data_IF_142981269832
#
_entry.id   IF_142981269832
#
_cell.length_a   1.000
_cell.length_b   1.000
_cell.length_c   1.000
_cell.angle_alpha   90.00
_cell.angle_beta   90.00
_cell.angle_gamma   90.00
#
_symmetry.space_group_name_H-M   'P 1'
#
loop_
_entity.id
_entity.type
_entity.pdbx_description
1 polymer ?
#
# COMPACT_ATOMS: atom_id res chain seq x y z
N UNK A 1 -15.27 3.30 -32.54
CA UNK A 1 -16.19 3.25 -31.21
C UNK A 1 -14.80 2.72 -30.24
N UNK A 2 -14.30 3.55 -29.46
CA UNK A 2 -13.32 3.59 -28.16
C UNK A 2 -12.38 2.67 -28.25
N UNK A 3 -11.14 3.07 -28.54
CA UNK A 3 -10.14 1.72 -28.72
C UNK A 3 -8.48 1.98 -28.15
N UNK A 4 -8.89 2.99 -26.90
CA UNK A 4 -7.76 2.62 -25.97
C UNK A 4 -9.00 2.99 -24.62
N UNK A 5 -9.18 2.35 -23.71
CA UNK A 5 -9.99 2.57 -22.27
C UNK A 5 -8.86 2.83 -21.52
N UNK A 6 -8.21 3.93 -21.55
CA UNK A 6 -7.75 4.78 -19.95
C UNK A 6 -8.72 4.47 -18.75
N UNK A 7 -9.11 3.87 -18.62
CA UNK A 7 -9.34 3.72 -17.01
C UNK A 7 -8.67 4.49 -16.27
N UNK A 8 -9.32 5.96 -15.78
CA UNK A 8 -9.30 6.88 -15.06
C UNK A 8 -8.53 6.53 -13.46
N UNK A 9 -7.94 7.09 -13.52
CA UNK A 9 -7.71 7.75 -11.60
C UNK A 9 -8.53 7.90 -10.90
N UNK A 10 -8.55 6.56 -9.75
CA UNK A 10 -9.74 7.37 -8.60
C UNK A 10 -9.48 8.69 -8.14
N UNK A 11 -10.50 9.06 -8.25
CA UNK A 11 -10.25 10.89 -7.84
C UNK A 11 -10.13 10.83 -6.18
N UNK A 12 -9.16 11.61 -5.97
CA UNK A 12 -8.87 12.17 -4.86
C UNK A 12 -9.91 12.82 -3.86
N UNK A 13 -10.69 13.00 -2.89
CA UNK A 13 -11.79 13.69 -2.20
C UNK A 13 -10.76 14.76 -1.93
N UNK A 14 -10.89 15.68 -2.68
CA UNK A 14 -10.41 16.91 -2.78
C UNK A 14 -11.80 17.82 -3.19
N UNK A 15 -12.83 17.86 -3.03
CA UNK A 15 -13.94 19.10 -2.87
C UNK A 15 -13.82 19.87 -4.26
N UNK A 16 -13.73 20.06 -5.31
CA UNK A 16 -14.18 20.36 -6.70
C UNK A 16 -15.19 19.29 -7.44
N UNK A 17 -16.47 20.07 -8.15
CA UNK A 17 -17.05 18.86 -9.16
C UNK A 17 -16.31 18.42 -9.84
N UNK A 18 -17.03 17.49 -10.60
CA UNK A 18 -16.14 16.27 -11.58
C UNK A 18 -16.20 16.40 -12.71
N UNK A 19 -15.36 17.28 -12.84
CA UNK A 19 -14.74 17.70 -14.88
C UNK A 19 -13.66 16.67 -14.60
N UNK A 20 -14.41 14.89 -15.06
CA UNK A 20 -13.14 14.00 -15.60
C UNK A 20 -12.31 14.78 -16.42
N UNK A 21 -11.51 15.13 -16.17
CA UNK A 21 -10.23 15.05 -17.14
C UNK A 21 -9.16 14.56 -17.48
N UNK A 22 -9.29 13.64 -18.29
CA UNK A 22 -8.16 11.88 -18.52
C UNK A 22 -6.83 13.27 -18.11
N UNK A 23 -6.73 13.18 -17.63
CA UNK A 23 -5.03 13.52 -17.39
C UNK A 23 -4.30 12.40 -17.90
N UNK A 24 -3.43 12.71 -19.06
CA UNK A 24 -2.38 11.46 -19.87
C UNK A 24 -0.55 11.67 -18.33
N UNK A 25 -0.64 10.41 -18.07
CA UNK A 25 0.16 10.03 -17.19
C UNK A 25 2.01 10.87 -18.03
N UNK A 26 2.96 11.72 -17.39
CA UNK A 26 3.71 12.34 -17.97
C UNK A 26 4.35 11.13 -18.75
N UNK A 27 4.22 10.25 -17.75
CA UNK A 27 5.91 9.06 -17.09
C UNK A 27 5.78 7.44 -18.05
N UNK A 28 4.58 7.27 -19.07
CA UNK A 28 4.37 6.41 -19.35
C UNK A 28 4.58 6.36 -20.84
N UNK A 29 5.73 5.15 -21.24
CA UNK A 29 6.49 6.05 -22.41
C UNK A 29 5.67 5.26 -23.39
N UNK A 30 5.80 6.37 -24.38
CA UNK A 30 4.82 6.40 -25.70
C UNK A 30 5.45 5.42 -26.62
N UNK A 31 6.66 4.99 -26.31
CA UNK A 31 7.64 4.31 -27.44
C UNK A 31 7.15 2.33 -27.86
N UNK A 32 6.21 2.26 -26.77
CA UNK A 32 5.90 0.96 -26.99
C UNK A 32 4.77 0.69 -27.55
N UNK A 33 3.79 1.50 -28.21
CA UNK A 33 2.54 1.68 -29.22
C UNK A 33 3.09 1.44 -30.73
N UNK A 34 2.54 0.35 -31.53
CA UNK A 34 2.49 0.09 -32.54
C UNK A 34 1.17 0.68 -33.25
N UNK A 35 0.97 0.87 -34.70
CA UNK A 35 -0.06 0.43 -35.39
C UNK A 35 -0.41 -0.48 -36.01
N UNK A 36 -1.57 -0.86 -35.63
CA UNK A 36 -2.09 -2.30 -36.17
C UNK A 36 -2.57 -2.17 -37.75
N UNK A 37 -3.05 -3.14 -38.24
CA UNK A 37 -3.21 -2.98 -39.79
C UNK A 37 -4.49 -2.51 -40.22
N UNK A 38 -4.21 -2.14 -41.34
CA UNK A 38 -5.28 -1.13 -41.88
C UNK A 38 -7.01 -1.67 -41.62
N UNK A 39 -7.29 -1.47 -40.87
CA UNK A 39 -9.01 -1.67 -40.43
C UNK A 39 -9.42 -2.05 -39.09
N UNK A 40 -8.49 -2.23 -38.24
CA UNK A 40 -8.65 -1.94 -36.90
C UNK A 40 -8.18 -0.76 -36.45
N UNK A 41 -8.95 0.15 -35.84
CA UNK A 41 -9.01 1.50 -35.49
C UNK A 41 -8.64 1.30 -33.85
N UNK A 42 -6.74 1.01 -33.67
CA UNK A 42 -6.59 0.46 -32.16
C UNK A 42 -5.08 0.53 -32.35
N UNK A 43 -4.28 1.09 -31.21
CA UNK A 43 -2.88 0.85 -30.67
C UNK A 43 -2.61 -0.40 -30.15
N UNK A 44 -1.60 -1.20 -30.37
CA UNK A 44 -1.33 -2.80 -29.96
C UNK A 44 -0.02 -1.72 -29.30
N UNK A 45 0.14 -2.33 -28.11
CA UNK A 45 1.54 -2.36 -26.91
C UNK A 45 2.62 -3.49 -28.14
N UNK A 46 3.32 -3.16 -27.74
CA UNK A 46 5.10 -4.04 -28.73
C UNK A 46 5.09 -5.47 -27.55
N UNK A 47 5.15 -6.32 -28.15
CA UNK A 47 5.20 -7.50 -27.87
C UNK A 47 3.93 -8.09 -27.05
N UNK A 48 4.30 -8.87 -25.59
CA UNK A 48 3.33 -9.79 -25.12
C UNK A 48 2.18 -8.93 -24.06
N UNK A 49 2.59 -7.62 -24.06
CA UNK A 49 2.48 -6.68 -22.86
C UNK A 49 1.06 -6.19 -23.58
N UNK A 50 0.04 -6.28 -22.33
CA UNK A 50 -1.68 -6.08 -22.83
C UNK A 50 -2.01 -4.85 -21.43
N UNK A 51 -1.03 -4.69 -21.12
CA UNK A 51 -1.58 -3.50 -20.18
C UNK A 51 -0.36 -3.03 -19.19
N UNK A 52 -0.13 -1.73 -18.38
CA UNK A 52 0.65 -1.36 -17.54
C UNK A 52 0.08 -0.06 -16.62
N UNK A 53 0.33 -0.63 -15.46
CA UNK A 53 0.40 0.27 -14.06
C UNK A 53 1.23 0.41 -13.20
N UNK A 54 1.27 1.77 -12.47
CA UNK A 54 2.09 1.88 -11.02
C UNK A 54 1.74 0.52 -10.12
N UNK A 55 3.04 0.30 -9.42
CA UNK A 55 3.05 -0.22 -8.48
C UNK A 55 2.61 0.49 -7.19
N UNK A 56 1.57 0.04 -5.89
CA UNK A 56 1.42 0.36 -4.66
C UNK A 56 0.61 2.32 -4.86
N UNK A 57 0.41 2.53 -6.53
CA UNK A 57 0.06 3.45 -6.68
C UNK A 57 -1.73 4.32 -6.17
N UNK A 58 -2.24 2.94 -5.69
CA UNK A 58 -3.86 2.95 -5.23
C UNK A 58 -3.90 4.42 -4.57
N UNK A 59 -4.73 5.21 -4.89
CA UNK A 59 -4.98 6.70 -4.06
C UNK A 59 -3.57 8.00 -3.69
N UNK A 60 -2.94 7.86 -4.60
CA UNK A 60 -2.08 8.82 -4.92
C UNK A 60 -2.15 9.44 -6.12
N UNK A 61 -1.56 10.48 -6.50
CA UNK A 61 -1.38 11.13 -7.76
C UNK A 61 -0.91 10.18 -9.00
N UNK A 62 -0.17 8.98 -8.88
CA UNK A 62 0.10 8.47 -9.89
C UNK A 62 -1.11 6.87 -10.04
N UNK A 63 -2.28 7.08 -9.34
CA UNK A 63 -3.15 5.43 -9.00
C UNK A 63 -3.49 5.97 -10.92
N UNK A 64 -3.43 4.63 -11.62
CA UNK A 64 -3.44 4.56 -12.62
C UNK A 64 -3.47 3.14 -13.88
N UNK A 65 -3.55 2.91 -14.42
CA UNK A 65 -3.02 2.15 -15.67
C UNK A 65 -3.86 2.22 -16.91
N UNK A 66 -2.98 2.01 -18.08
CA UNK A 66 -3.30 1.43 -19.43
C UNK A 66 -3.56 0.53 -19.96
N UNK A 67 -4.72 -0.11 -20.59
CA UNK A 67 -4.86 -1.09 -21.25
C UNK A 67 -5.64 -1.41 -22.34
N UNK A 68 -4.72 -2.78 -23.01
CA UNK A 68 -5.63 -2.81 -24.35
C UNK A 68 -6.46 -3.45 -24.83
N UNK A 69 -7.69 -3.29 -25.45
CA UNK A 69 -8.52 -4.35 -25.99
C UNK A 69 -8.42 -5.57 -27.01
N UNK A 70 -7.39 -6.65 -26.27
CA UNK A 70 -6.79 -7.45 -27.17
C UNK A 70 -7.53 -8.66 -27.38
N UNK A 71 -8.82 -8.77 -26.66
CA UNK A 71 -9.28 -9.49 -26.83
C UNK A 71 -10.53 -9.93 -27.28
N UNK A 72 -11.36 -10.33 -28.60
CA UNK A 72 -13.12 -10.23 -28.79
C UNK A 72 -14.04 -10.38 -28.04
N UNK A 73 -13.55 -10.53 -26.39
CA UNK A 73 -14.78 -11.23 -24.97
C UNK A 73 -14.10 -9.89 -24.28
N UNK A 74 -15.24 -9.59 -23.60
CA UNK A 74 -15.12 -8.10 -22.57
C UNK A 74 -14.30 -9.12 -21.35
N UNK A 75 -14.92 -10.16 -21.21
CA UNK A 75 -13.86 -11.13 -19.85
C UNK A 75 -12.77 -10.69 -19.78
N UNK A 76 -11.39 -10.94 -21.11
CA UNK A 76 -10.22 -10.58 -21.14
C UNK A 76 -10.00 -9.44 -21.05
N UNK A 77 -10.78 -8.20 -21.45
CA UNK A 77 -10.07 -6.89 -21.04
C UNK A 77 -10.37 -6.43 -19.40
N UNK A 78 -11.57 -7.49 -19.03
CA UNK A 78 -11.86 -7.07 -17.58
C UNK A 78 -10.93 -7.54 -16.48
N UNK A 79 -10.18 -9.12 -17.35
CA UNK A 79 -8.82 -9.51 -16.47
C UNK A 79 -7.92 -8.49 -16.64
N UNK A 80 -7.58 -8.28 -17.65
CA UNK A 80 -6.58 -6.87 -17.83
C UNK A 80 -6.39 -5.87 -16.66
N UNK A 81 -7.64 -5.22 -16.53
CA UNK A 81 -8.18 -3.97 -15.76
C UNK A 81 -8.04 -4.93 -14.70
N UNK A 82 -8.39 -5.66 -14.19
CA UNK A 82 -7.82 -6.00 -12.81
C UNK A 82 -6.57 -6.60 -12.41
N UNK A 83 -6.26 -7.28 -13.21
CA UNK A 83 -4.21 -6.94 -13.16
C UNK A 83 -3.45 -5.86 -12.66
N UNK A 84 -3.96 -4.78 -14.26
CA UNK A 84 -3.69 -3.27 -13.41
C UNK A 84 -3.85 -3.09 -12.40
N UNK A 85 -5.43 -3.17 -11.45
CA UNK A 85 -5.72 -2.95 -10.35
C UNK A 85 -4.96 -3.30 -9.74
N UNK A 86 -4.23 -4.17 -9.62
CA UNK A 86 -3.91 -5.12 -8.86
C UNK A 86 -2.24 -4.35 -8.47
N UNK A 87 -1.68 -4.39 -9.68
CA UNK A 87 -0.29 -3.72 -9.97
C UNK A 87 -0.49 -2.12 -8.66
N UNK A 88 -1.46 -1.06 -9.14
CA UNK A 88 -2.33 -0.39 -8.47
C UNK A 88 -1.96 -0.33 -6.36
N UNK A 89 -2.57 -1.62 -6.73
CA UNK A 89 -2.68 -2.32 -4.50
C UNK A 89 -1.09 -3.06 -4.51
N UNK A 90 -0.56 -2.90 -4.92
CA UNK A 90 1.06 -3.45 -5.04
C UNK A 90 1.31 -5.00 -5.23
N UNK A 91 0.69 -5.63 -5.51
CA UNK A 91 0.33 -7.10 -6.01
C UNK A 91 1.66 -7.22 -7.01
N UNK A 92 2.63 -7.96 -6.81
CA UNK A 92 3.63 -8.39 -7.61
C UNK A 92 2.81 -9.90 -8.83
N UNK A 93 3.34 -10.08 -9.57
CA UNK A 93 3.32 -11.43 -10.63
C UNK A 93 3.44 -12.31 -9.58
N UNK A 94 2.42 -13.34 -9.88
CA UNK A 94 2.88 -14.61 -8.79
C UNK A 94 4.17 -15.52 -9.32
N UNK A 95 4.41 -15.87 -8.50
CA UNK A 95 5.81 -16.61 -8.67
C UNK A 95 5.44 -18.29 -8.15
N UNK A 96 6.76 -18.97 -8.40
CA UNK A 96 6.60 -20.50 -8.20
C UNK A 96 6.40 -21.17 -6.67
N UNK A 97 4.90 -21.21 -6.53
CA UNK A 97 4.21 -21.95 -5.40
C UNK A 97 2.77 -21.04 -4.60
N UNK A 98 2.85 -19.99 -5.45
CA UNK A 98 1.51 -18.97 -5.53
C UNK A 98 0.10 -20.46 -6.23
N UNK A 99 -0.86 -19.58 -5.35
CA UNK A 99 -1.78 -21.30 -5.65
C UNK A 99 -3.55 -20.57 -5.55
N UNK A 100 -4.01 -20.40 -6.71
CA UNK A 100 -5.28 -19.93 -6.83
C UNK A 100 -6.37 -20.74 -6.59
N UNK A 101 -7.38 -21.42 -6.53
CA UNK A 101 -8.67 -22.08 -6.77
C UNK A 101 -7.85 -23.67 -6.25
N UNK A 102 -9.30 -24.49 -6.40
CA UNK A 102 -9.03 -25.46 -5.90
C UNK A 102 -8.32 -26.64 -7.16
N UNK A 103 -7.28 -26.91 -6.58
CA UNK A 103 -6.07 -27.76 -7.46
C UNK A 103 -5.67 -27.46 -9.14
N UNK A 104 -4.55 -26.88 -9.27
CA UNK A 104 -3.97 -27.22 -10.65
C UNK A 104 -4.50 -25.77 -11.63
N UNK A 105 -5.34 -24.53 -11.04
CA UNK A 105 -5.25 -23.76 -12.07
C UNK A 105 -4.28 -22.51 -11.87
N UNK A 106 -3.94 -22.97 -13.41
CA UNK A 106 -2.45 -21.98 -13.79
C UNK A 106 -2.92 -20.31 -13.79
N UNK A 107 -4.19 -19.75 -14.09
CA UNK A 107 -4.69 -18.78 -14.14
C UNK A 107 -5.33 -17.82 -12.78
N UNK A 108 -4.33 -17.05 -12.35
CA UNK A 108 -4.37 -16.15 -11.18
C UNK A 108 -4.05 -14.65 -11.64
N UNK A 109 -5.39 -13.78 -10.88
CA UNK A 109 -5.41 -12.52 -11.71
C UNK A 109 -4.40 -11.61 -11.83
N UNK A 110 -3.06 -11.92 -11.38
CA UNK A 110 -1.99 -11.90 -11.91
C UNK A 110 -1.90 -12.61 -13.33
N UNK A 111 -2.99 -12.70 -13.94
CA UNK A 111 -3.08 -14.26 -14.74
C UNK A 111 -4.71 -14.73 -14.65
N UNK A 112 -5.69 -14.34 -13.89
CA UNK A 112 -6.94 -14.26 -13.95
C UNK A 112 -8.20 -14.35 -12.46
N UNK A 113 -7.50 -15.38 -11.47
CA UNK A 113 -8.16 -15.48 -10.03
C UNK A 113 -7.18 -15.31 -9.01
N UNK A 114 -7.09 -14.31 -7.56
CA UNK A 114 -6.46 -13.68 -6.96
C UNK A 114 -5.58 -15.02 -6.12
N UNK A 115 -4.42 -15.25 -5.87
CA UNK A 115 -3.66 -16.06 -5.65
C UNK A 115 -3.66 -15.87 -4.12
N UNK A 116 -3.40 -17.12 -3.31
CA UNK A 116 -2.83 -16.76 -1.94
C UNK A 116 -1.70 -15.68 -1.48
N UNK A 117 -0.63 -15.91 -2.57
CA UNK A 117 0.31 -14.66 -2.61
C UNK A 117 0.15 -13.40 -2.93
N UNK A 118 -0.92 -13.22 -3.80
CA UNK A 118 -1.82 -11.90 -3.72
C UNK A 118 -2.88 -11.32 -3.29
N UNK A 119 -3.31 -12.28 -2.25
CA UNK A 119 -4.14 -11.96 -1.43
C UNK A 119 -3.23 -11.10 0.31
N UNK A 120 -2.02 -11.97 0.51
CA UNK A 120 -1.58 -11.85 1.63
C UNK A 120 -0.91 -10.10 1.39
N UNK A 121 -0.13 -10.00 -0.09
CA UNK A 121 0.07 -8.28 -0.64
C UNK A 121 -1.09 -7.91 -0.72
N UNK A 122 -2.18 -7.68 -1.20
CA UNK A 122 -3.52 -7.06 -0.88
C UNK A 122 -3.55 -6.45 0.58
N UNK A 123 -3.86 -7.69 1.75
CA UNK A 123 -3.64 -7.40 2.92
C UNK A 123 -2.81 -6.66 3.08
N UNK A 124 -1.57 -7.05 3.43
CA UNK A 124 -0.38 -6.05 3.50
C UNK A 124 -0.46 -4.51 2.98
N UNK A 125 -1.18 -4.62 1.73
CA UNK A 125 -1.33 -3.10 1.30
C UNK A 125 -2.72 -1.80 2.05
N UNK A 126 -3.51 -2.93 1.91
CA UNK A 126 -4.84 -2.38 3.00
C UNK A 126 -4.47 -1.98 4.14
N UNK A 127 -3.99 -2.71 4.67
CA UNK A 127 -3.29 -2.52 6.07
C UNK A 127 -2.23 -1.76 6.13
N UNK A 128 -1.10 -1.72 5.33
CA UNK A 128 0.21 -0.85 5.50
C UNK A 128 -0.50 0.79 4.44
N UNK A 129 -1.01 1.30 3.94
CA UNK A 129 -1.62 2.32 2.89
C UNK A 129 -2.49 2.74 3.48
N UNK A 130 -3.73 2.10 4.21
CA UNK A 130 -4.80 2.70 5.15
C UNK A 130 -5.44 3.67 3.88
N UNK A 131 -6.05 3.35 2.26
CA UNK A 131 -6.24 4.37 1.52
C UNK A 131 -7.82 4.80 1.80
N UNK A 132 -7.52 6.25 2.60
CA UNK A 132 -8.40 6.56 2.80
C UNK A 132 -9.38 7.26 1.63
N UNK A 133 -9.30 7.10 -0.16
CA UNK A 133 -10.25 7.66 -1.03
C UNK A 133 -10.91 5.99 -1.28
N UNK A 134 -10.92 5.12 -0.84
CA UNK A 134 -11.30 3.21 -1.32
C UNK A 134 -12.32 3.46 0.11
N UNK A 135 -12.60 4.50 1.12
CA UNK A 135 -14.04 4.64 1.88
C UNK A 135 -15.21 4.76 1.20
N UNK A 136 -16.15 3.94 1.39
CA UNK A 136 -17.25 4.18 0.32
C UNK A 136 -17.79 5.61 0.81
N UNK A 137 -18.31 6.14 -0.56
CA UNK A 137 -18.92 7.63 0.04
C UNK A 137 -20.28 7.58 0.14
N UNK A 138 -20.52 8.36 0.85
CA UNK A 138 -22.29 8.00 1.66
C UNK A 138 -23.57 8.44 0.55
N UNK A 139 -22.93 9.21 -0.86
CA UNK A 139 -23.29 9.35 -1.94
C UNK A 139 -23.08 9.64 -3.12
N UNK A 140 -23.81 9.22 -3.91
CA UNK A 140 -23.56 8.90 -5.47
C UNK A 140 -23.82 9.98 -6.44
N UNK A 141 -23.75 10.70 -7.34
CA UNK A 141 -24.16 11.01 -8.30
C UNK A 141 -24.42 10.81 -9.68
N UNK A 142 -23.45 9.87 -10.06
CA UNK A 142 -24.06 8.58 -11.19
C UNK A 142 -23.52 7.73 -10.75
N UNK A 143 -24.10 6.36 -11.04
CA UNK A 143 -23.76 5.08 -10.80
C UNK A 143 -23.95 4.46 -12.41
N UNK A 144 -22.98 3.50 -13.00
CA UNK A 144 -22.51 2.84 -14.42
C UNK A 144 -23.81 1.46 -13.97
N UNK A 145 -24.55 1.94 -14.67
CA UNK A 145 -25.65 0.55 -14.47
C UNK A 145 -27.35 1.05 -14.06
N UNK A 146 -27.56 2.02 -13.76
CA UNK A 146 -28.77 3.07 -13.04
C UNK A 146 -28.85 2.75 -11.16
N UNK A 147 -29.52 3.41 -10.64
CA UNK A 147 -29.52 3.28 -9.41
C UNK A 147 -30.56 1.66 -9.07
N UNK A 148 -29.62 1.47 -7.72
CA UNK A 148 -30.40 -0.15 -6.92
C UNK A 148 -29.92 -0.17 -5.56
N UNK A 149 -31.11 0.08 -5.13
CA UNK A 149 -31.55 -0.21 -3.99
C UNK A 149 -31.56 -1.30 -3.21
N UNK A 150 -30.80 -1.24 -2.15
CA UNK A 150 -30.31 -2.12 -1.44
C UNK A 150 -29.04 -3.00 -1.45
N UNK A 151 -28.07 -1.76 -1.82
CA UNK A 151 -26.59 -1.53 -2.01
C UNK A 151 -25.39 -1.02 -1.22
N UNK A 152 -26.11 -0.23 0.21
CA UNK A 152 -25.79 0.76 0.75
C UNK A 152 -25.61 1.64 0.39
N UNK A 153 -25.74 2.54 -1.17
CA UNK A 153 -25.23 3.26 -1.24
C UNK A 153 -25.96 4.71 -1.59
N UNK A 154 -26.59 5.85 -1.63
CA UNK A 154 -27.59 6.79 -1.72
C UNK A 154 -27.70 7.21 -3.32
N UNK A 155 -28.44 7.06 -4.14
CA UNK A 155 -28.52 6.95 -5.34
C UNK A 155 -29.07 8.03 -6.22
N UNK A 156 -29.24 8.71 -6.74
CA UNK A 156 -30.25 9.36 -7.82
C UNK A 156 -31.67 8.38 -7.62
N UNK A 157 -32.88 9.39 -7.20
CA UNK A 157 -33.88 8.47 -6.70
C UNK A 157 -34.24 7.73 -5.77
N UNK A 158 -33.69 7.86 -5.13
CA UNK A 158 -33.75 7.19 -3.20
C UNK A 158 -33.50 7.77 -2.54
N UNK A 159 -34.42 7.83 -1.16
CA UNK A 159 -34.44 8.38 -0.18
C UNK A 159 -33.47 8.33 1.13
N UNK A 160 -33.56 6.54 1.20
CA UNK A 160 -32.20 5.91 1.71
C UNK A 160 -32.18 4.24 0.89
N UNK A 161 -30.85 4.04 1.54
CA UNK A 161 -30.54 2.74 1.07
C UNK A 161 -29.33 1.93 2.17
N UNK A 162 -30.99 1.48 2.88
CA UNK A 162 -29.92 0.49 4.13
C UNK A 162 -29.22 -0.82 4.12
N UNK A 163 -29.15 -0.89 1.98
CA UNK A 163 -28.36 -2.20 2.03
C UNK A 163 -29.78 -3.85 2.29
N UNK A 164 -29.42 -5.26 1.87
CA UNK A 164 -30.02 -6.55 2.16
C UNK A 164 -29.25 -6.38 3.84
N UNK A 165 -30.54 -6.24 4.82
CA UNK A 165 -30.10 -5.89 5.90
C UNK A 165 -30.50 -7.00 6.66
N UNK A 166 -29.75 -8.08 6.83
CA UNK A 166 -29.25 -9.29 7.75
C UNK A 166 -28.06 -9.26 8.23
N UNK A 167 -28.42 -8.47 9.38
CA UNK A 167 -27.13 -8.22 10.48
C UNK A 167 -26.34 -9.49 10.62
N UNK A 168 -24.68 -9.73 10.55
CA UNK A 168 -24.28 -10.92 11.40
C UNK A 168 -24.52 -11.19 12.88
N UNK A 169 -24.44 -12.17 13.02
CA UNK A 169 -24.52 -12.62 14.86
C UNK A 169 -23.49 -12.02 15.48
N UNK A 170 -24.18 -11.56 16.61
CA UNK A 170 -23.17 -10.78 17.60
C UNK A 170 -22.16 -12.22 18.11
N UNK A 171 -20.87 -11.47 18.02
CA UNK A 171 -19.44 -12.44 17.83
C UNK A 171 -19.03 -13.04 17.17
N UNK A 172 -19.87 -13.12 15.24
CA UNK A 172 -18.98 -13.29 14.64
C UNK A 172 -18.12 -12.33 13.59
N UNK A 173 -16.71 -13.54 13.29
CA UNK A 173 -15.43 -12.31 12.94
C UNK A 173 -15.81 -11.49 11.36
N UNK A 174 -15.93 -10.51 11.97
CA UNK A 174 -15.81 -9.10 10.53
C UNK A 174 -14.59 -9.01 10.30
N UNK A 175 -13.88 -9.03 10.93
CA UNK A 175 -12.11 -8.81 10.67
C UNK A 175 -11.13 -10.11 10.78
N UNK A 176 -10.24 -10.25 10.59
CA UNK A 176 -9.59 -10.87 10.63
C UNK A 176 -8.08 -10.39 11.39
N UNK A 177 -7.44 -10.59 12.15
CA UNK A 177 -5.84 -10.10 12.57
C UNK A 177 -5.21 -10.52 11.69
N UNK A 178 -4.40 -9.27 10.93
CA UNK A 178 -3.64 -9.45 10.03
C UNK A 178 -2.62 -9.55 10.48
N UNK A 179 -2.27 -9.79 11.34
CA UNK A 179 -0.55 -10.77 12.02
C UNK A 179 -0.34 -10.69 13.58
N UNK A 180 0.67 -10.73 13.95
CA UNK A 180 0.88 -11.28 15.41
C UNK A 180 0.66 -9.92 16.39
N UNK A 181 0.91 -8.77 15.97
CA UNK A 181 0.40 -7.05 16.53
C UNK A 181 -0.89 -6.91 16.26
N UNK A 182 -1.55 -7.46 15.41
CA UNK A 182 -3.16 -7.03 15.44
C UNK A 182 -4.21 -8.43 15.78
N UNK A 183 -5.49 -7.54 16.33
CA UNK A 183 -6.59 -8.72 16.77
C UNK A 183 -7.58 -8.82 16.09
N UNK A 184 -8.19 -9.64 16.12
CA UNK A 184 -9.41 -9.31 15.11
C UNK A 184 -10.94 -8.86 15.71
N UNK A 185 -11.80 -8.65 14.99
CA UNK A 185 -12.99 -7.73 15.34
C UNK A 185 -14.15 -8.67 14.83
N UNK A 186 -14.90 -8.73 16.07
CA UNK A 186 -16.09 -9.33 16.12
C UNK A 186 -17.53 -8.46 16.01
N UNK A 187 -18.52 -8.94 15.10
CA UNK A 187 -19.86 -8.18 14.65
C UNK A 187 -20.43 -8.04 16.32
N UNK A 188 -20.90 -6.49 16.37
CA UNK A 188 -22.08 -6.20 17.31
C UNK A 188 -23.61 -7.47 17.68
N UNK A 189 -23.45 -7.39 15.90
CA UNK A 189 -25.44 -7.83 15.71
C UNK A 189 -26.20 -6.19 15.82
N UNK A 190 -25.84 -5.20 15.94
CA UNK A 190 -26.01 -3.85 16.08
C UNK A 190 -25.74 -3.16 15.13
N UNK A 191 -24.56 -2.86 14.21
CA UNK A 191 -24.39 -2.11 12.77
C UNK A 191 -23.95 -3.31 11.84
N UNK A 192 -24.27 -2.83 10.78
CA UNK A 192 -23.42 -3.33 9.54
C UNK A 192 -21.77 -3.36 9.62
N UNK A 193 -21.22 -2.33 10.31
CA UNK A 193 -20.08 -1.48 10.58
C UNK A 193 -19.07 -3.01 11.67
N UNK A 194 -18.21 -3.04 11.17
CA UNK A 194 -16.93 -3.98 12.08
C UNK A 194 -16.76 -2.96 13.17
N UNK A 195 -16.60 -3.42 14.23
CA UNK A 195 -15.97 -2.17 15.46
C UNK A 195 -14.44 -1.45 14.98
N UNK A 196 -14.53 -0.85 15.82
CA UNK A 196 -13.18 0.06 15.48
C UNK A 196 -11.77 -0.58 15.89
N UNK A 197 -11.20 -0.75 14.58
CA UNK A 197 -9.92 -2.14 14.33
C UNK A 197 -9.11 -1.53 15.90
N UNK A 198 -8.91 -2.58 16.33
CA UNK A 198 -8.21 -2.64 17.52
C UNK A 198 -6.95 -3.91 17.26
N UNK A 199 -5.68 -3.69 18.36
CA UNK A 199 -4.33 -4.49 18.14
C UNK A 199 -3.72 -4.45 19.59
N UNK A 200 -2.85 -5.30 19.66
CA UNK A 200 -1.94 -5.18 20.79
C UNK A 200 -1.79 -4.03 21.54
N UNK A 201 -0.96 -4.29 22.08
CA UNK A 201 -0.21 -2.86 22.51
C UNK A 201 1.26 -2.53 22.10
N UNK A 202 1.36 -1.05 21.75
CA UNK A 202 2.58 -0.80 21.17
C UNK A 202 3.87 -1.51 22.18
N UNK A 203 5.20 -2.01 21.89
CA UNK A 203 6.15 -2.78 22.00
C UNK A 203 6.14 -3.69 22.54
N UNK A 204 4.83 -4.74 22.36
CA UNK A 204 4.57 -6.15 22.21
C UNK A 204 6.02 -6.79 21.14
N UNK A 205 6.91 -7.81 21.87
CA UNK A 205 7.97 -8.31 20.81
C UNK A 205 6.64 -9.09 19.35
N UNK A 206 7.07 -8.79 18.43
CA UNK A 206 7.09 -9.40 17.09
C UNK A 206 7.88 -9.78 16.38
N UNK A 207 7.37 -10.35 15.30
CA UNK A 207 8.44 -10.86 14.37
C UNK A 207 7.78 -11.11 13.03
N UNK A 208 8.49 -10.18 12.09
CA UNK A 208 7.99 -10.39 10.61
C UNK A 208 9.24 -10.78 9.76
N UNK A 209 9.97 -10.19 9.40
CA UNK A 209 11.35 -10.35 8.80
C UNK A 209 12.90 -10.56 9.93
N UNK A 210 12.32 -9.65 10.88
CA UNK A 210 13.87 -9.73 12.29
C UNK A 210 12.61 -9.38 13.25
N UNK A 211 13.20 -10.24 14.66
CA UNK A 211 12.52 -9.72 15.61
C UNK A 211 12.82 -7.84 15.46
N UNK A 212 11.50 -7.35 16.09
CA UNK A 212 10.67 -6.39 16.12
C UNK A 212 9.78 -6.11 17.41
N UNK A 213 9.13 -5.17 17.63
CA UNK A 213 8.28 -4.61 18.40
C UNK A 213 6.92 -3.83 17.45
N UNK A 214 5.79 -4.15 18.07
CA UNK A 214 4.39 -4.20 17.73
C UNK A 214 4.11 -2.25 17.65
N UNK A 215 3.89 -2.19 16.68
CA UNK A 215 3.47 -0.76 16.62
C UNK A 215 2.37 -0.27 15.68
N UNK A 216 0.84 0.46 16.42
CA UNK A 216 -0.17 0.14 15.80
C UNK A 216 -0.58 -0.77 14.87
N UNK A 217 -0.93 -1.96 15.74
CA UNK A 217 -0.86 -2.72 14.94
C UNK A 217 0.16 -3.83 13.66
N UNK A 218 1.13 -3.16 13.48
CA UNK A 218 2.00 -3.55 12.89
C UNK A 218 3.14 -3.91 13.42
N UNK A 219 3.96 -4.96 12.82
CA UNK A 219 5.56 -5.23 12.98
C UNK A 219 6.87 -4.48 12.16
N UNK A 220 6.84 -3.06 12.21
CA UNK A 220 7.69 -2.73 11.54
C UNK A 220 9.08 -2.35 11.71
N UNK A 221 9.52 -3.07 10.51
CA UNK A 221 10.89 -3.98 10.11
C UNK A 221 11.48 -2.75 9.14
N UNK A 222 12.81 -2.34 9.27
CA UNK A 222 13.56 -2.06 8.00
C UNK A 222 14.04 -2.65 6.82
N UNK A 223 13.48 -3.95 7.45
CA UNK A 223 13.48 -5.30 5.89
C UNK A 223 12.46 -4.71 4.93
N UNK A 224 11.26 -4.63 5.80
CA UNK A 224 9.99 -4.94 4.67
C UNK A 224 9.61 -3.41 4.23
N UNK A 225 10.13 -2.12 5.10
CA UNK A 225 10.24 -0.56 4.53
C UNK A 225 11.13 -0.64 3.31
N UNK A 226 12.36 -1.28 3.40
CA UNK A 226 13.17 -1.38 1.95
C UNK A 226 12.31 -2.38 1.02
N UNK A 227 11.88 -3.36 0.94
CA UNK A 227 10.54 -3.90 0.19
C UNK A 227 9.30 -3.40 -0.35
N UNK A 228 8.67 -2.32 0.52
CA UNK A 228 7.89 -1.60 0.09
C UNK A 228 8.49 -0.21 -0.99
N UNK A 229 9.66 0.10 -0.34
CA UNK A 229 10.21 1.48 -1.48
C UNK A 229 10.51 0.91 -2.76
N UNK A 230 11.58 -0.26 -2.88
CA UNK A 230 12.36 -0.39 -4.14
C UNK A 230 11.88 -1.97 -4.54
N UNK A 231 10.73 -2.53 -4.43
CA UNK A 231 10.17 -3.80 -4.54
C UNK A 231 11.29 -5.32 -3.97
N UNK A 232 10.88 -6.55 -4.85
CA UNK A 232 12.07 -6.98 -4.61
C UNK A 232 13.04 -7.22 -4.91
N UNK A 233 14.68 -7.81 -4.14
CA UNK A 233 15.53 -7.89 -4.34
C UNK A 233 16.03 -6.53 -3.47
N UNK A 234 15.63 -5.92 -3.09
CA UNK A 234 15.71 -4.83 -2.02
C UNK A 234 16.49 -5.04 -0.84
N UNK A 235 17.19 -4.65 0.13
CA UNK A 235 17.62 -5.23 1.32
C UNK A 235 18.13 -3.57 1.87
N UNK A 236 17.72 -3.83 3.69
CA UNK A 236 18.56 -2.44 4.24
C UNK A 236 19.79 -2.56 3.86
N UNK A 237 20.22 -0.87 3.89
CA UNK A 237 21.42 -0.29 3.75
C UNK A 237 22.56 -0.65 4.94
N UNK A 238 23.82 -0.78 4.85
CA UNK A 238 24.68 -1.30 5.64
C UNK A 238 24.85 -0.03 6.51
N UNK A 239 25.41 0.21 7.61
CA UNK A 239 25.61 1.12 8.35
C UNK A 239 26.31 2.41 7.89
N UNK A 240 27.52 2.42 7.06
CA UNK A 240 28.02 3.26 6.32
C UNK A 240 26.83 4.09 5.61
N UNK A 241 25.59 3.59 4.90
CA UNK A 241 24.64 4.44 4.85
C UNK A 241 24.38 5.32 5.35
N UNK A 242 23.51 4.75 6.83
CA UNK A 242 22.81 5.53 7.94
C UNK A 242 23.59 6.59 8.24
N UNK A 243 24.95 6.26 8.04
CA UNK A 243 25.82 7.34 9.10
C UNK A 243 26.15 8.77 8.34
N UNK A 244 25.17 8.56 6.92
CA UNK A 244 24.78 9.85 6.22
C UNK A 244 24.15 10.82 6.95
N UNK A 245 23.33 9.97 7.71
CA UNK A 245 21.71 10.99 8.30
C UNK A 245 22.54 12.08 9.41
N UNK A 246 23.97 11.76 9.62
CA UNK A 246 24.79 12.40 10.71
C UNK A 246 24.83 13.95 10.03
N UNK A 247 24.34 14.27 8.68
CA UNK A 247 24.81 15.16 7.90
C UNK A 247 23.95 16.30 7.95
N UNK A 248 22.27 15.89 8.29
CA UNK A 248 21.28 17.09 8.81
C UNK A 248 21.37 17.56 7.11
N UNK A 249 21.08 17.08 6.02
CA UNK A 249 20.75 17.16 4.99
C UNK A 249 19.43 16.99 4.41
N UNK A 250 18.90 17.64 2.77
CA UNK A 250 17.75 16.74 2.73
C UNK A 250 17.87 15.35 2.04
N UNK A 251 17.27 14.80 2.55
CA UNK A 251 17.46 13.27 2.12
C UNK A 251 18.25 12.16 3.30
N UNK A 252 18.97 13.66 4.08
CA UNK A 252 19.98 12.27 5.01
C UNK A 252 19.60 13.15 6.77
N UNK A 253 19.09 13.05 7.27
CA UNK A 253 19.12 13.73 8.92
C UNK A 253 17.52 12.77 9.33
N UNK A 254 17.51 13.32 10.66
CA UNK A 254 16.56 12.28 11.72
C UNK A 254 15.43 13.92 11.51
N UNK A 255 15.15 13.98 10.59
CA UNK A 255 13.88 14.68 10.32
C UNK A 255 14.02 16.39 10.04
N UNK A 256 12.70 17.21 10.27
CA UNK A 256 12.94 18.61 9.75
C UNK A 256 12.76 19.29 10.68
N UNK A 257 12.74 20.83 10.95
CA UNK A 257 12.34 21.49 12.38
C UNK A 257 12.24 23.24 11.34
N UNK A 258 11.85 24.09 11.94
CA UNK A 258 11.79 25.24 11.89
C UNK A 258 12.98 25.73 10.98
N UNK A 259 13.96 25.53 11.99
CA UNK A 259 15.74 25.73 11.40
C UNK A 259 16.31 24.92 10.48
N UNK A 260 15.95 23.76 10.13
CA UNK A 260 16.18 23.25 8.70
C UNK A 260 16.36 21.41 9.29
N UNK A 261 16.71 21.14 8.19
CA UNK A 261 16.96 19.40 9.12
C UNK A 261 17.81 19.39 9.88
N UNK A 262 17.91 18.16 10.59
CA UNK A 262 18.42 17.77 11.78
C UNK A 262 19.17 16.87 11.53
N UNK A 263 20.74 16.70 12.08
CA UNK A 263 21.73 16.04 12.41
C UNK A 263 21.40 15.02 13.00
N UNK A 264 21.57 13.79 12.84
CA UNK A 264 21.18 12.51 13.94
C UNK A 264 22.38 12.27 14.65
N UNK A 265 21.99 12.17 16.00
CA UNK A 265 22.75 11.52 16.59
C UNK A 265 23.60 10.33 16.75
N UNK A 266 24.68 10.14 16.87
CA UNK A 266 25.20 8.55 16.61
C UNK A 266 24.66 7.39 17.01
N UNK A 267 23.58 7.61 17.80
CA UNK A 267 22.53 6.73 18.93
C UNK A 267 21.66 6.92 17.96
N UNK A 268 20.80 7.52 16.94
CA UNK A 268 19.61 8.41 16.09
C UNK A 268 20.16 7.50 14.80
N UNK A 269 21.31 7.56 14.38
CA UNK A 269 21.30 7.40 13.01
C UNK A 269 20.80 6.29 12.24
N UNK A 270 20.01 5.39 12.94
CA UNK A 270 19.44 4.18 12.53
C UNK A 270 17.86 4.56 12.39
N UNK A 271 17.16 5.79 12.72
CA UNK A 271 15.73 6.44 13.02
C UNK A 271 15.18 7.32 12.39
N UNK A 272 16.61 7.64 11.63
CA UNK A 272 16.73 8.71 10.46
C UNK A 272 16.21 8.54 9.01
N UNK A 273 16.51 9.30 8.43
CA UNK A 273 16.35 8.51 6.34
C UNK A 273 16.56 7.53 6.50
N UNK A 274 15.63 6.32 5.81
CA UNK A 274 15.95 4.86 5.15
C UNK A 274 16.38 4.79 3.56
N UNK A 275 17.45 4.01 4.04
CA UNK A 275 18.54 3.91 3.05
C UNK A 275 18.68 2.12 2.85
N UNK A 276 18.52 2.17 1.57
CA UNK A 276 18.39 0.95 0.90
C UNK A 276 19.55 0.18 0.12
N UNK A 277 19.50 -0.82 -0.74
CA UNK A 277 20.56 -0.99 -1.67
C UNK A 277 19.99 -2.43 -2.39
N UNK A 278 19.77 -2.66 -3.72
CA UNK A 278 19.57 -3.53 -4.58
C UNK A 278 18.00 -3.31 -4.86
N UNK A 279 17.56 -4.09 -5.50
CA UNK A 279 16.12 -3.78 -6.15
C UNK A 279 15.67 -3.29 -7.10
N UNK A 280 13.98 -2.78 -7.28
CA UNK A 280 14.07 -1.71 -8.75
C UNK A 280 14.00 -0.60 -8.49
N UNK A 281 12.91 -0.37 -9.18
CA UNK A 281 12.87 1.38 -8.82
C UNK A 281 12.06 1.53 -8.12
N UNK A 282 12.03 3.05 -7.70
CA UNK A 282 10.92 3.41 -6.15
C UNK A 282 9.66 3.68 -6.64
N UNK A 283 8.63 2.91 -5.67
CA UNK A 283 7.24 3.25 -5.44
C UNK A 283 7.31 4.70 -5.82
N UNK A 284 7.80 5.90 -5.83
CA UNK A 284 7.09 7.07 -6.28
C UNK A 284 8.15 7.47 -7.36
N UNK A 285 8.79 6.52 -8.13
CA UNK A 285 9.10 6.61 -9.68
C UNK A 285 10.76 7.62 -9.37
N UNK A 286 10.77 8.32 -8.48
CA UNK A 286 12.05 8.79 -7.91
C UNK A 286 12.84 8.66 -7.14
N UNK A 287 14.36 8.56 -7.16
CA UNK A 287 15.15 8.06 -5.99
C UNK A 287 15.90 8.99 -6.08
N UNK A 288 16.52 9.29 -5.04
CA UNK A 288 18.48 9.40 -4.68
C UNK A 288 19.36 8.36 -4.28
N UNK A 289 20.56 8.66 -4.79
CA UNK A 289 21.22 7.60 -4.53
C UNK A 289 22.71 8.15 -4.42
N UNK A 290 23.32 7.60 -3.25
CA UNK A 290 24.98 7.74 -2.88
C UNK A 290 25.64 6.92 -3.17
N UNK A 291 26.39 7.05 -4.54
CA UNK A 291 27.97 5.96 -4.72
C UNK A 291 28.82 5.78 -3.68
N UNK A 292 28.99 4.61 -3.44
CA UNK A 292 30.03 4.11 -2.44
C UNK A 292 30.40 2.76 -2.12
N UNK A 293 32.36 2.53 -2.60
CA UNK A 293 32.86 1.25 -2.58
C UNK A 293 32.13 -0.15 -3.73
N UNK A 294 31.70 0.75 -4.75
CA UNK A 294 30.45 -0.74 -5.30
C UNK A 294 29.35 -0.68 -4.86
N UNK A 295 28.93 0.15 -4.59
CA UNK A 295 26.85 0.04 -3.79
C UNK A 295 26.75 1.33 -3.88
N UNK A 296 25.45 1.05 -4.20
CA UNK A 296 24.83 2.69 -4.14
C UNK A 296 23.51 2.79 -2.94
N UNK A 297 23.83 3.39 -2.01
CA UNK A 297 23.04 3.57 -0.44
C UNK A 297 21.61 4.48 -1.40
N UNK A 298 20.75 4.01 -1.48
CA UNK A 298 19.67 4.82 -2.33
C UNK A 298 18.06 4.92 -1.20
N UNK A 299 17.39 6.27 -1.78
CA UNK A 299 16.60 6.80 -0.53
C UNK A 299 15.19 6.75 -1.61
N UNK A 300 13.76 6.67 -1.35
CA UNK A 300 12.75 6.90 -2.33
C UNK A 300 12.76 8.68 -1.54
N UNK A 301 12.38 9.20 -3.17
CA UNK A 301 11.88 10.84 -2.80
C UNK A 301 10.52 11.19 -3.39
N UNK A 302 10.36 11.71 -1.98
CA UNK A 302 8.59 11.98 -2.27
C UNK A 302 8.61 13.79 -2.93
N UNK A 303 7.43 14.27 -3.76
CA UNK A 303 7.93 15.69 -3.99
C UNK A 303 7.41 16.39 -2.20
N UNK A 304 5.85 15.60 -2.18
CA UNK A 304 4.92 16.63 -1.33
C UNK A 304 5.55 16.09 0.34
N UNK A 305 6.13 15.28 0.81
CA UNK A 305 6.64 14.72 2.00
C UNK A 305 5.37 14.78 3.17
N UNK A 306 4.02 13.90 2.56
CA UNK A 306 3.62 14.35 3.72
C UNK A 306 3.18 12.86 4.02
N UNK A 307 4.02 12.00 2.92
CA UNK A 307 3.98 10.43 4.37
C UNK A 307 5.09 10.23 5.23
N UNK A 308 6.15 10.94 4.90
CA UNK A 308 7.39 10.68 5.70
C UNK A 308 7.72 9.00 5.26
N UNK A 309 7.48 8.53 4.00
CA UNK A 309 8.12 6.82 3.36
C UNK A 309 9.43 7.34 3.43
N UNK A 310 10.12 8.27 2.94
CA UNK A 310 11.67 8.62 3.28
C UNK A 310 12.43 8.12 4.28
N UNK A 311 11.59 8.12 5.25
CA UNK A 311 12.20 8.19 6.82
C UNK A 311 11.83 5.92 7.38
N UNK A 312 13.04 6.18 8.62
CA UNK A 312 12.58 5.04 8.75
C UNK A 312 10.99 4.53 9.60
N UNK A 313 10.39 3.61 9.78
CA UNK A 313 9.10 3.84 10.34
C UNK A 313 9.31 4.28 11.88
N UNK A 314 8.34 4.52 12.36
CA UNK A 314 8.05 4.96 13.93
C UNK A 314 7.81 3.33 14.38
N UNK A 315 8.22 2.93 15.04
CA UNK A 315 8.33 1.10 16.42
C UNK A 315 8.93 0.57 15.48
N UNK A 316 9.90 1.11 14.50
CA UNK A 316 11.07 -0.28 14.75
C UNK A 316 12.36 -0.09 14.65
N UNK A 317 12.82 -1.38 15.31
CA UNK A 317 13.91 -1.82 16.38
C UNK A 317 14.84 -0.97 15.59
N UNK A 318 15.35 -0.26 16.33
CA UNK A 318 16.69 0.37 16.21
C UNK A 318 18.31 -0.15 17.54
N UNK A 319 18.09 -1.01 18.34
CA UNK A 319 18.69 -1.85 19.06
C UNK A 319 17.53 -2.97 19.96
N UNK A 320 18.48 -3.25 20.64
CA UNK A 320 18.11 -4.25 22.38
C UNK A 320 17.19 -3.31 22.87
N UNK A 321 16.17 -3.62 22.97
CA UNK A 321 14.89 -3.69 23.89
C UNK A 321 15.04 -1.55 23.27
N UNK A 322 14.86 -1.48 21.93
CA UNK A 322 14.83 -0.13 21.66
C UNK A 322 14.17 0.11 20.46
N UNK A 323 13.07 1.19 20.42
CA UNK A 323 12.29 1.36 18.86
C UNK A 323 12.77 2.68 18.64
N UNK A 324 12.33 3.05 17.23
CA UNK A 324 12.92 4.55 16.42
C UNK A 324 11.20 5.34 16.77
N UNK A 325 11.37 6.48 17.56
CA UNK A 325 10.11 6.95 17.87
C UNK A 325 10.45 8.70 17.89
N UNK A 326 9.68 9.18 16.77
CA UNK A 326 9.57 10.93 16.44
C UNK A 326 11.38 10.66 15.92
N UNK A 327 11.86 9.50 15.07
CA UNK A 327 13.18 9.72 14.70
C UNK A 327 14.33 9.52 15.44
N UNK A 328 14.17 9.06 16.68
CA UNK A 328 14.76 8.85 17.86
C UNK A 328 15.03 7.57 17.94
N UNK A 329 16.53 6.90 18.92
CA UNK A 329 16.17 5.42 19.36
C UNK A 329 16.06 5.35 21.05
N UNK A 330 14.83 5.26 21.25
CA UNK A 330 14.08 5.42 22.85
C UNK A 330 13.93 3.51 23.23
N UNK A 331 13.90 3.81 24.82
CA UNK A 331 13.51 2.47 25.37
C UNK A 331 12.46 2.46 24.88
N UNK A 332 11.95 0.94 24.82
CA UNK A 332 10.48 0.66 24.09
C UNK A 332 9.74 0.94 25.73
N UNK A 333 10.17 1.02 26.75
CA UNK A 333 9.11 1.33 27.95
C UNK A 333 8.84 2.79 27.71
N UNK A 334 8.81 3.50 26.55
CA UNK A 334 8.27 4.52 26.01
C UNK A 334 6.36 4.43 26.04
N UNK A 335 6.34 2.95 25.44
CA UNK A 335 4.96 2.54 25.05
C UNK A 335 4.12 2.18 26.68
N UNK A 336 4.95 1.99 27.98
CA UNK A 336 4.48 1.30 28.89
C UNK A 336 4.82 0.47 29.16
N UNK A 337 4.53 -0.40 30.08
CA UNK A 337 4.88 -2.09 30.99
C UNK A 337 3.44 -3.00 30.44
N UNK A 338 3.79 -4.16 30.04
CA UNK A 338 2.69 -4.87 29.79
C UNK A 338 2.11 -5.01 31.36
N UNK A 339 2.77 -5.51 32.23
CA UNK A 339 2.29 -5.45 33.44
C UNK A 339 1.23 -4.72 33.54
N UNK A 340 1.19 -3.27 33.36
CA UNK A 340 -0.04 -2.71 33.61
C UNK A 340 -1.09 -2.72 32.51
N UNK A 341 -0.92 -3.22 31.17
CA UNK A 341 -1.90 -3.16 30.58
C UNK A 341 -2.96 -4.81 31.02
N UNK A 342 -1.97 -5.95 31.64
CA UNK A 342 -2.57 -6.89 31.59
C UNK A 342 -3.51 -6.92 33.28
N UNK A 343 -2.50 -6.23 34.18
CA UNK A 343 -3.34 -5.71 34.76
C UNK A 343 -5.14 -5.26 34.64
N UNK A 344 -5.14 -4.12 34.04
CA UNK A 344 -6.02 -3.55 33.20
C UNK A 344 -7.01 -4.88 32.70
N UNK A 345 -6.89 -5.69 32.28
CA UNK A 345 -7.24 -6.66 31.57
C UNK A 345 -7.48 -7.76 32.62
N UNK A 346 -7.06 -7.48 33.59
CA UNK A 346 -7.21 -8.83 34.44
C UNK A 346 -7.19 -9.97 34.49
N UNK A 347 -5.77 -10.31 33.80
CA UNK A 347 -5.29 -11.48 33.08
C UNK A 347 -6.02 -12.39 32.08
N UNK A 348 -7.18 -11.57 31.49
CA UNK A 348 -8.16 -12.66 30.80
C UNK A 348 -8.02 -12.46 28.98
N UNK A 349 -7.24 -11.31 29.19
CA UNK A 349 -6.96 -10.76 27.68
C UNK A 349 -7.58 -9.06 27.40
#
# INVERSE_FOLDING_TARGET
>A
MERVKELAAIPTPLSTPPNITVARQPNLSTSTLQKGPAGQSGKDFEGDTVGLANKFAMCTANSGGVNQDHHGNLIGLASTVAHEMGHNFGLSHDGPGCVCGPLLSHNCVMAERLSDCSLQQLAEFMERARPGCLRPPASVRTVAGGPHCGNAMLEPGEECDCGSVELEAPGSVCRRSAGSCDLPEYCTGQSEDCPEDSFQMNGEPCYSQAPGYCHQGQCPSREQHCWRLFGDGAKVGPDLCFNLNKRGEEGSSCGRDKSGFIPCSSVDVKCGTMFCVGGGESITGKRAGYPMFGMECKLAVEDDKIRNIDMVPTGTSCGTNKVCLSNKCVDVSVYGKKEECSKKCGGKG
#
